data_IF_435563465807
#
_entry.id   IF_435563465807
#
_cell.length_a   1.000
_cell.length_b   1.000
_cell.length_c   1.000
_cell.angle_alpha   90.00
_cell.angle_beta   90.00
_cell.angle_gamma   90.00
#
_symmetry.space_group_name_H-M   'P 1'
#
loop_
_entity.id
_entity.type
_entity.pdbx_description
1 polymer ?
#
# COMPACT_ATOMS: atom_id res chain seq x y z
N UNK A 1 -16.51 -52.71 4.86
CA UNK A 1 -15.37 -51.47 5.41
C UNK A 1 -15.73 -50.25 4.90
N UNK A 2 -16.48 -49.15 4.86
CA UNK A 2 -17.01 -47.86 4.01
C UNK A 2 -16.09 -46.76 4.84
N UNK A 3 -14.86 -46.61 4.22
CA UNK A 3 -14.29 -45.17 4.87
C UNK A 3 -14.99 -43.84 5.12
N UNK A 4 -14.94 -43.41 5.94
CA UNK A 4 -16.19 -42.07 6.26
C UNK A 4 -15.22 -40.93 5.07
N UNK A 5 -15.80 -40.46 3.96
CA UNK A 5 -15.36 -38.89 3.28
C UNK A 5 -16.14 -38.11 3.80
N UNK A 6 -16.34 -38.01 5.31
CA UNK A 6 -17.03 -37.18 5.60
C UNK A 6 -16.19 -35.46 6.34
N UNK A 7 -15.25 -35.36 6.37
CA UNK A 7 -14.35 -34.14 6.86
C UNK A 7 -13.94 -33.12 5.99
N UNK A 8 -13.98 -33.36 4.27
CA UNK A 8 -13.03 -32.27 3.50
C UNK A 8 -14.28 -31.60 2.91
N UNK A 9 -15.15 -31.80 3.23
CA UNK A 9 -16.37 -31.26 2.08
C UNK A 9 -16.85 -30.01 3.22
N UNK A 10 -16.95 -30.21 4.34
CA UNK A 10 -17.85 -29.21 5.52
C UNK A 10 -15.98 -28.16 6.15
N UNK A 11 -15.25 -28.81 5.83
CA UNK A 11 -13.98 -27.26 6.10
C UNK A 11 -13.82 -26.67 4.88
N UNK A 12 -13.44 -27.27 3.65
CA UNK A 12 -13.88 -26.32 2.64
C UNK A 12 -14.96 -25.16 2.30
N UNK A 13 -16.23 -25.57 3.25
CA UNK A 13 -17.41 -24.81 3.56
C UNK A 13 -16.75 -23.48 4.35
N UNK A 14 -16.70 -24.08 5.36
CA UNK A 14 -16.43 -22.99 6.40
C UNK A 14 -15.14 -22.14 5.83
N UNK A 15 -14.16 -22.52 5.24
CA UNK A 15 -13.05 -21.74 4.64
C UNK A 15 -13.77 -20.67 3.52
N UNK A 16 -14.43 -21.23 2.94
CA UNK A 16 -15.25 -20.35 1.54
C UNK A 16 -15.67 -19.23 2.51
N UNK A 17 -16.85 -19.53 3.39
CA UNK A 17 -17.62 -18.66 4.40
C UNK A 17 -16.74 -17.45 4.93
N UNK A 18 -16.10 -18.15 5.65
CA UNK A 18 -14.30 -17.04 6.18
C UNK A 18 -14.04 -16.46 5.00
N UNK A 19 -13.56 -16.44 4.17
CA UNK A 19 -12.64 -15.39 2.83
C UNK A 19 -13.89 -14.66 2.04
N UNK A 20 -15.26 -14.86 2.38
CA UNK A 20 -16.04 -14.04 1.60
C UNK A 20 -16.16 -13.02 3.13
N UNK A 21 -16.47 -13.31 3.77
CA UNK A 21 -16.80 -12.33 5.45
C UNK A 21 -15.35 -11.60 5.26
N UNK A 22 -14.21 -12.08 5.05
CA UNK A 22 -12.90 -11.33 5.60
C UNK A 22 -12.82 -10.15 4.26
N UNK A 23 -13.70 -10.81 3.01
CA UNK A 23 -13.28 -9.94 1.76
C UNK A 23 -14.28 -8.80 2.08
N UNK A 24 -15.76 -8.75 2.50
CA UNK A 24 -16.57 -8.06 2.75
C UNK A 24 -16.70 -6.97 4.16
N UNK A 25 -15.65 -7.85 5.23
CA UNK A 25 -15.41 -6.72 6.11
C UNK A 25 -14.90 -5.38 5.92
N UNK A 26 -15.04 -4.35 6.37
CA UNK A 26 -14.39 -3.01 6.53
C UNK A 26 -13.08 -3.21 7.28
N UNK A 27 -12.64 -4.29 8.22
CA UNK A 27 -11.76 -3.84 9.33
C UNK A 27 -10.68 -4.97 8.94
N UNK A 28 -11.26 -5.93 7.78
CA UNK A 28 -9.97 -6.86 7.46
C UNK A 28 -9.44 -6.48 5.99
N UNK A 29 -8.26 -7.00 5.71
CA UNK A 29 -7.48 -6.38 4.45
C UNK A 29 -7.91 -7.34 3.79
N UNK A 30 -8.41 -8.49 3.39
CA UNK A 30 -8.53 -9.11 1.99
C UNK A 30 -9.20 -8.37 0.89
N UNK A 31 -8.36 -9.15 -0.18
CA UNK A 31 -9.06 -7.77 -0.89
C UNK A 31 -9.65 -9.19 -2.34
N UNK A 32 -9.71 -10.55 -1.95
CA UNK A 32 -10.03 -11.60 -2.82
C UNK A 32 -10.99 -12.39 -2.23
N UNK A 33 -11.29 -12.81 -3.31
CA UNK A 33 -12.45 -14.67 -3.10
C UNK A 33 -11.49 -15.67 -3.68
N UNK A 34 -11.23 -16.48 -3.05
CA UNK A 34 -10.97 -17.84 -4.09
C UNK A 34 -12.57 -18.59 -4.56
N UNK A 35 -12.70 -18.80 -5.87
CA UNK A 35 -14.34 -19.59 -6.07
C UNK A 35 -13.56 -20.54 -7.38
N UNK A 36 -13.65 -21.64 -7.03
CA UNK A 36 -13.31 -22.75 -8.10
C UNK A 36 -11.47 -22.70 -8.53
N UNK A 37 -10.96 -22.51 -7.50
CA UNK A 37 -9.63 -22.55 -7.79
C UNK A 37 -9.60 -21.49 -8.52
N UNK A 38 -10.04 -20.12 -8.84
CA UNK A 38 -9.42 -19.16 -9.87
C UNK A 38 -9.61 -17.87 -8.25
N UNK A 39 -9.01 -17.26 -8.11
CA UNK A 39 -8.77 -15.82 -7.24
C UNK A 39 -9.64 -14.56 -8.08
N UNK A 40 -9.96 -14.24 -7.65
CA UNK A 40 -10.73 -12.80 -7.68
C UNK A 40 -10.51 -11.69 -6.67
N UNK A 41 -9.22 -10.88 -7.26
CA UNK A 41 -9.41 -9.59 -6.93
C UNK A 41 -10.21 -8.45 -6.77
N UNK A 42 -10.46 -7.73 -5.98
CA UNK A 42 -11.03 -6.38 -5.96
C UNK A 42 -10.24 -5.29 -5.65
N UNK A 43 -9.76 -4.16 -6.55
CA UNK A 43 -8.70 -3.14 -6.39
C UNK A 43 -9.08 -2.60 -5.67
N UNK A 44 -10.35 -1.85 -5.64
CA UNK A 44 -10.92 -1.15 -5.05
C UNK A 44 -10.70 -1.41 -3.43
N UNK A 45 -11.03 -2.50 -3.02
CA UNK A 45 -10.61 -2.79 -1.63
C UNK A 45 -9.23 -2.53 -1.53
N UNK A 46 -8.11 -2.99 -2.08
CA UNK A 46 -7.16 -2.36 -2.22
C UNK A 46 -6.50 -1.37 -1.66
N UNK A 47 -7.31 -0.73 -2.33
CA UNK A 47 -7.01 1.16 -2.30
C UNK A 47 -7.84 1.44 -1.03
N UNK A 48 -9.16 1.30 -0.93
CA UNK A 48 -9.45 1.55 0.72
C UNK A 48 -8.64 1.07 1.73
N UNK A 49 -7.96 -0.14 1.75
CA UNK A 49 -7.12 -0.59 2.75
C UNK A 49 -5.55 0.35 3.34
N UNK A 50 -5.21 0.91 1.79
CA UNK A 50 -4.10 1.95 1.51
C UNK A 50 -4.84 3.14 2.85
N UNK A 51 -5.42 3.71 2.49
CA UNK A 51 -6.14 4.78 2.74
C UNK A 51 -6.37 4.49 4.38
N UNK A 52 -7.01 3.30 4.72
CA UNK A 52 -7.01 3.31 6.25
C UNK A 52 -5.63 3.02 7.13
N UNK A 53 -4.85 2.39 6.06
CA UNK A 53 -3.61 2.08 6.48
C UNK A 53 -2.17 3.39 7.06
N UNK A 54 -2.49 4.63 5.69
CA UNK A 54 -2.52 5.69 6.16
C UNK A 54 -2.53 6.59 7.29
N UNK A 55 -4.01 6.62 7.41
CA UNK A 55 -5.08 7.27 8.47
C UNK A 55 -4.70 6.56 10.18
N UNK A 56 -4.65 5.09 9.84
CA UNK A 56 -3.88 4.73 10.96
C UNK A 56 -2.44 4.99 11.26
N UNK A 57 -1.47 5.20 10.50
CA UNK A 57 -0.03 5.42 10.47
C UNK A 57 -0.01 7.19 11.26
N UNK A 58 -0.73 7.67 10.59
CA UNK A 58 -1.08 9.50 11.19
C UNK A 58 -1.31 9.87 12.32
N UNK A 59 -2.34 8.62 12.76
CA UNK A 59 -3.19 8.86 14.11
C UNK A 59 -2.10 8.02 15.28
N UNK A 60 -1.21 7.14 15.09
CA UNK A 60 -0.27 6.46 15.81
C UNK A 60 0.99 5.82 15.20
N UNK A 61 1.69 6.72 15.32
CA UNK A 61 2.90 6.08 14.27
C UNK A 61 3.79 4.87 14.84
N UNK A 62 3.34 5.01 16.35
CA UNK A 62 4.33 3.44 16.79
C UNK A 62 3.58 1.99 16.74
N UNK A 63 2.48 2.31 15.61
CA UNK A 63 1.69 1.26 15.06
C UNK A 63 2.79 0.51 14.08
N UNK A 64 3.09 -0.88 13.90
CA UNK A 64 4.20 -1.23 12.73
C UNK A 64 3.29 -1.43 11.49
N UNK A 65 3.68 -0.73 10.66
CA UNK A 65 2.85 -1.36 9.35
C UNK A 65 3.34 -2.53 9.00
N UNK A 66 2.61 -3.53 8.07
CA UNK A 66 3.12 -4.83 7.29
C UNK A 66 2.26 -4.60 5.97
N UNK A 67 2.62 -5.62 5.16
CA UNK A 67 2.36 -5.91 3.75
C UNK A 67 0.65 -6.25 3.78
N UNK A 68 0.23 -6.66 5.48
CA UNK A 68 -0.91 -7.72 5.34
C UNK A 68 -2.19 -6.29 5.94
N UNK A 69 -1.44 -5.42 5.91
CA UNK A 69 -2.38 -4.08 6.49
C UNK A 69 -3.10 -3.63 5.16
N UNK A 70 -2.40 -3.77 3.52
CA UNK A 70 -3.14 -3.20 2.95
C UNK A 70 -3.75 -4.56 1.57
N UNK A 71 -3.06 -5.63 1.57
CA UNK A 71 -3.48 -6.82 0.96
C UNK A 71 -2.60 -8.08 1.09
N UNK A 72 -2.85 -9.04 0.49
CA UNK A 72 -1.54 -9.95 0.86
C UNK A 72 -0.59 -10.03 -0.36
N UNK A 73 0.74 -10.71 -0.56
CA UNK A 73 1.57 -10.32 -1.45
C UNK A 73 0.56 -11.21 -2.89
N UNK A 74 0.17 -12.37 -2.82
CA UNK A 74 -0.39 -12.62 -3.89
C UNK A 74 -1.12 -11.30 -4.77
N UNK A 75 -2.54 -10.74 -4.12
CA UNK A 75 -3.43 -9.73 -4.28
C UNK A 75 -2.52 -8.97 -4.80
N UNK A 76 -1.33 -8.54 -3.97
CA UNK A 76 -0.58 -7.20 -4.97
C UNK A 76 -0.08 -7.58 -6.08
N UNK A 77 0.35 -8.81 -5.94
CA UNK A 77 1.23 -9.74 -7.65
C UNK A 77 -0.17 -9.60 -8.37
N UNK A 78 -0.87 -9.69 -8.58
CA UNK A 78 -2.39 -10.02 -9.74
C UNK A 78 -3.00 -8.43 -9.89
N UNK A 79 -2.70 -7.64 -8.69
CA UNK A 79 -3.42 -6.14 -9.28
C UNK A 79 -2.06 -5.64 -9.96
N UNK A 80 -0.73 -5.78 -10.03
CA UNK A 80 0.57 -5.54 -11.11
C UNK A 80 0.40 -5.70 -12.11
N UNK A 81 0.77 -7.27 -11.63
CA UNK A 81 1.25 -8.49 -12.96
C UNK A 81 -0.20 -8.30 -13.96
N UNK A 82 -1.48 -8.88 -13.18
CA UNK A 82 -2.42 -9.44 -14.29
C UNK A 82 -3.24 -8.29 -14.81
N UNK A 83 -3.46 -6.98 -13.88
CA UNK A 83 -4.62 -6.23 -14.08
C UNK A 83 -3.80 -4.59 -14.32
N UNK A 84 -2.41 -4.49 -14.40
CA UNK A 84 -1.46 -3.87 -14.94
C UNK A 84 -1.76 -2.58 -14.22
N UNK A 85 -2.20 -2.23 -12.93
CA UNK A 85 -2.42 -1.41 -11.89
C UNK A 85 -1.75 -0.79 -11.25
N UNK A 86 -0.10 -1.10 -11.59
CA UNK A 86 0.94 -1.05 -10.72
C UNK A 86 0.97 0.78 -10.46
N UNK A 87 0.74 1.76 -11.08
CA UNK A 87 1.13 2.81 -11.43
C UNK A 87 -0.66 3.45 -10.85
N UNK A 88 -1.40 2.90 -10.47
CA UNK A 88 -2.34 3.21 -9.60
C UNK A 88 -2.43 3.61 -8.36
N UNK A 89 -1.90 2.56 -8.02
CA UNK A 89 -1.39 1.50 -6.44
C UNK A 89 -0.65 2.96 -6.04
N UNK A 90 0.54 3.73 -6.87
CA UNK A 90 1.48 4.22 -6.47
C UNK A 90 0.95 5.50 -5.81
N UNK A 91 0.37 6.16 -7.20
CA UNK A 91 -0.44 7.10 -7.25
C UNK A 91 -1.57 7.45 -6.54
N UNK A 92 -2.56 6.45 -5.76
CA UNK A 92 -3.23 6.74 -4.95
C UNK A 92 -2.85 6.72 -3.60
N UNK A 93 -1.46 5.85 -3.24
CA UNK A 93 -1.14 5.95 -1.95
C UNK A 93 -0.37 7.62 -1.87
N UNK A 94 0.24 7.96 -2.58
CA UNK A 94 0.59 9.05 -2.65
C UNK A 94 -0.21 10.13 -2.70
N UNK A 95 -1.11 10.42 -3.34
CA UNK A 95 -2.95 11.50 -3.23
C UNK A 95 -3.28 11.55 -1.98
N UNK A 96 -3.31 10.15 -1.69
CA UNK A 96 -3.84 9.74 -0.33
C UNK A 96 -2.81 10.31 0.98
N UNK A 97 -1.97 10.21 1.05
CA UNK A 97 -0.83 10.22 1.83
C UNK A 97 -0.98 12.03 2.42
N UNK A 98 -1.11 12.51 1.21
CA UNK A 98 -0.89 14.07 0.92
C UNK A 98 -2.37 14.61 1.22
N UNK A 99 -3.32 14.18 0.47
CA UNK A 99 -4.87 14.66 1.48
C UNK A 99 -4.37 14.53 2.72
N UNK A 100 -4.24 13.51 3.78
CA UNK A 100 -3.70 13.30 4.86
C UNK A 100 -3.20 14.57 5.62
N UNK A 101 -2.13 14.35 5.06
CA UNK A 101 -1.15 15.65 5.64
C UNK A 101 -1.12 17.19 5.54
N UNK A 102 -2.16 16.91 4.21
CA UNK A 102 -2.63 18.94 3.92
C UNK A 102 -3.83 18.99 5.13
N UNK A 103 -4.91 18.47 5.42
CA UNK A 103 -5.70 18.60 6.44
C UNK A 103 -4.94 18.61 7.74
N UNK A 104 -4.24 18.16 7.97
CA UNK A 104 -3.37 18.33 9.61
C UNK A 104 -1.82 18.83 10.22
N UNK A 105 -1.25 19.38 8.94
CA UNK A 105 -0.27 20.04 8.91
C UNK A 105 -0.22 21.53 7.82
N UNK A 106 0.90 22.30 8.32
CA UNK A 106 0.77 23.60 7.33
C UNK A 106 1.67 22.86 6.34
N UNK A 107 0.19 23.31 5.11
CA UNK A 107 1.26 22.96 3.45
C UNK A 107 2.57 23.67 3.48
N UNK A 108 3.53 24.43 3.63
CA UNK A 108 4.27 24.12 3.75
C UNK A 108 5.85 23.38 3.90
N UNK A 109 5.32 22.89 5.58
CA UNK A 109 5.98 21.71 5.70
C UNK A 109 5.81 20.47 4.94
N UNK A 110 4.66 20.32 4.78
CA UNK A 110 3.91 19.11 3.67
C UNK A 110 5.03 19.17 2.57
N UNK A 111 4.51 20.30 1.78
CA UNK A 111 5.07 20.12 0.05
C UNK A 111 6.56 20.07 0.28
N UNK A 112 7.27 20.32 1.62
CA UNK A 112 8.82 19.93 1.53
C UNK A 112 9.01 18.60 0.75
N UNK A 113 10.26 18.50 -0.35
CA UNK A 113 10.30 16.91 -0.59
C UNK A 113 10.97 16.43 0.55
N UNK A 114 11.25 14.78 0.45
CA UNK A 114 11.93 13.60 0.60
C UNK A 114 13.73 14.43 0.31
N UNK A 115 14.47 14.49 1.59
CA UNK A 115 16.07 14.93 1.48
C UNK A 115 16.22 13.47 0.89
N UNK A 116 17.42 14.35 -0.10
CA UNK A 116 18.23 12.97 -0.80
C UNK A 116 19.08 12.17 0.03
N UNK A 117 19.34 12.74 1.40
CA UNK A 117 19.88 11.67 2.83
C UNK A 117 19.44 10.84 3.03
N UNK A 118 17.51 10.85 2.90
CA UNK A 118 17.39 9.82 3.49
C UNK A 118 16.82 8.62 2.67
N UNK A 119 17.57 7.42 3.60
CA UNK A 119 17.54 6.13 2.91
C UNK A 119 16.62 5.21 3.67
N UNK A 120 15.32 4.67 3.31
CA UNK A 120 14.87 3.96 3.61
C UNK A 120 14.60 2.45 3.03
N UNK A 121 15.86 2.06 2.58
CA UNK A 121 15.96 0.64 2.15
C UNK A 121 16.64 -0.39 2.99
N UNK A 122 16.42 -0.26 3.95
CA UNK A 122 17.12 -0.96 4.77
C UNK A 122 16.42 -1.35 5.99
N UNK A 123 15.19 -0.77 5.71
CA UNK A 123 13.90 -0.40 7.17
C UNK A 123 12.95 -1.57 7.63
N UNK A 124 13.63 -2.09 8.46
CA UNK A 124 12.26 -3.46 8.69
C UNK A 124 10.88 -3.46 8.67
N UNK A 125 9.84 -3.83 8.09
CA UNK A 125 10.07 -5.31 7.31
C UNK A 125 10.89 -5.37 6.13
N UNK A 126 10.85 -4.14 5.25
CA UNK A 126 10.98 -4.13 4.57
C UNK A 126 12.15 -3.81 3.36
N UNK A 127 13.23 -4.73 2.77
CA UNK A 127 14.38 -4.72 2.54
C UNK A 127 14.66 -3.91 0.40
N UNK A 128 14.70 -2.67 0.31
CA UNK A 128 14.37 -2.42 -1.14
C UNK A 128 15.90 -2.33 -1.81
N UNK A 129 15.90 -2.15 -3.07
CA UNK A 129 17.16 -1.80 -3.70
C UNK A 129 17.07 -0.03 -4.34
N UNK A 130 18.18 0.51 -4.64
CA UNK A 130 18.58 1.79 -4.90
C UNK A 130 17.08 1.98 -6.05
N UNK A 131 16.67 1.03 -6.80
CA UNK A 131 15.75 1.29 -7.53
C UNK A 131 14.24 1.15 -7.18
N UNK A 132 13.37 0.94 -6.32
CA UNK A 132 12.42 0.52 -5.68
C UNK A 132 12.66 2.06 -5.05
N UNK A 133 13.73 2.13 -4.21
CA UNK A 133 13.96 3.19 -2.96
C UNK A 133 13.31 5.57 -4.01
N UNK A 134 14.52 4.59 -5.33
CA UNK A 134 14.23 5.59 -6.18
C UNK A 134 13.09 6.13 -6.77
N UNK A 135 12.54 5.08 -7.05
CA UNK A 135 10.78 5.24 -7.35
C UNK A 135 10.31 5.53 -6.56
N UNK A 136 9.73 4.88 -5.30
CA UNK A 136 9.29 5.96 -4.12
C UNK A 136 9.22 7.13 -3.81
N UNK A 137 10.80 7.71 -3.69
CA UNK A 137 11.34 8.79 -3.40
C UNK A 137 10.38 9.91 -4.66
N UNK A 138 11.29 9.11 -6.03
CA UNK A 138 10.31 10.30 -7.09
C UNK A 138 8.77 10.34 -7.39
N UNK A 139 8.06 9.43 -6.54
CA UNK A 139 6.39 9.39 -6.68
C UNK A 139 6.42 10.32 -5.69
N UNK A 140 6.82 10.14 -4.51
CA UNK A 140 6.56 11.34 -3.13
C UNK A 140 6.79 12.45 -3.24
N UNK A 141 7.93 13.18 -4.01
CA UNK A 141 8.38 13.82 -4.02
C UNK A 141 7.45 15.14 -5.16
N UNK A 142 7.11 14.26 -6.45
CA UNK A 142 6.46 14.69 -7.39
C UNK A 142 5.13 15.18 -7.40
N UNK A 143 4.48 14.47 -5.94
CA UNK A 143 3.22 14.66 -5.24
C UNK A 143 3.18 16.06 -4.57
N UNK A 144 4.43 15.63 -3.68
CA UNK A 144 4.87 17.14 -2.73
C UNK A 144 5.20 18.30 -3.21
N UNK A 145 5.44 18.62 -4.60
CA UNK A 145 5.25 19.44 -5.27
C UNK A 145 4.30 19.84 -6.65
N UNK A 146 3.40 18.88 -6.81
CA UNK A 146 1.95 19.24 -7.14
C UNK A 146 0.95 19.79 -6.39
N UNK A 147 0.45 21.07 -6.91
CA UNK A 147 -0.54 21.68 -6.26
C UNK A 147 -2.07 20.44 -6.39
N UNK A 148 -1.89 19.80 -7.31
CA UNK A 148 -2.84 18.59 -7.48
C UNK A 148 -2.66 17.58 -7.60
N UNK A 149 -3.98 16.09 -7.41
CA UNK A 149 -3.81 15.33 -7.62
C UNK A 149 -3.03 14.93 -8.62
N UNK A 150 -2.05 13.56 -8.96
CA UNK A 150 -1.28 13.15 -9.56
C UNK A 150 -2.64 12.14 -10.18
N UNK A 151 -2.36 12.13 -11.28
CA UNK A 151 -3.82 11.43 -12.53
C UNK A 151 -2.92 10.38 -12.41
N UNK A 152 -1.75 9.84 -13.22
CA UNK A 152 -1.05 8.29 -13.12
C UNK A 152 0.53 8.38 -13.17
N UNK A 153 1.24 7.51 -12.47
CA UNK A 153 2.64 7.99 -12.51
C UNK A 153 3.50 7.19 -14.21
N UNK A 154 2.85 6.71 -14.59
CA UNK A 154 3.25 6.45 -15.76
C UNK A 154 3.66 7.27 -16.70
N UNK A 155 3.10 8.61 -17.16
CA UNK A 155 3.39 9.42 -18.15
C UNK A 155 3.84 10.39 -16.93
N UNK A 156 4.71 9.99 -15.54
CA UNK A 156 5.64 10.77 -15.57
C UNK A 156 6.87 9.90 -14.94
N UNK A 157 7.21 8.57 -15.16
CA UNK A 157 7.87 7.76 -14.83
C UNK A 157 8.06 6.88 -15.63
N UNK A 158 8.42 7.22 -17.18
CA UNK A 158 8.59 6.03 -18.04
C UNK A 158 9.28 5.35 -17.85
N UNK A 159 9.93 5.27 -17.12
CA UNK A 159 11.04 3.72 -16.09
C UNK A 159 10.31 3.06 -15.74
N UNK A 160 8.47 3.42 -15.16
CA UNK A 160 7.62 2.38 -14.56
C UNK A 160 7.44 1.02 -15.42
N UNK A 161 7.30 0.92 -17.07
CA UNK A 161 6.83 0.30 -17.97
C UNK A 161 8.33 -1.09 -17.68
N UNK A 162 9.36 -0.51 -17.14
CA UNK A 162 10.88 -1.60 -16.95
C UNK A 162 11.00 -2.30 -15.67
N UNK A 163 9.95 -1.99 -14.69
CA UNK A 163 9.91 -2.35 -13.51
C UNK A 163 8.91 -3.85 -13.53
N UNK A 164 9.81 -4.85 -12.60
CA UNK A 164 9.14 -5.77 -12.57
C UNK A 164 7.79 -5.72 -11.60
N UNK A 165 6.77 -6.56 -11.25
CA UNK A 165 5.98 -6.38 -9.97
C UNK A 165 6.23 -6.23 -8.68
N UNK A 166 7.47 -7.16 -8.98
CA UNK A 166 7.82 -6.99 -6.99
C UNK A 166 8.51 -5.74 -6.94
N UNK A 167 9.29 -5.34 -7.83
CA UNK A 167 9.66 -3.47 -7.83
C UNK A 167 8.58 -2.51 -7.71
N UNK A 168 7.77 -2.66 -7.81
CA UNK A 168 6.75 -1.86 -7.61
C UNK A 168 5.76 -1.96 -6.58
N UNK A 169 5.36 -3.49 -5.92
CA UNK A 169 5.15 -3.41 -4.59
C UNK A 169 6.43 -3.23 -3.54
N UNK A 170 7.68 -3.44 -4.27
CA UNK A 170 8.39 -2.85 -2.63
C UNK A 170 8.83 -1.68 -2.99
N UNK A 171 8.43 -0.43 -4.14
CA UNK A 171 8.35 0.97 -4.08
C UNK A 171 7.28 1.26 -3.15
N UNK A 172 5.69 0.58 -3.37
CA UNK A 172 4.34 0.82 -2.82
C UNK A 172 5.07 1.06 -1.41
N UNK A 173 5.46 -0.22 -1.02
CA UNK A 173 5.80 -0.30 0.84
C UNK A 173 6.85 0.93 1.15
N UNK A 174 8.05 1.19 0.39
CA UNK A 174 8.58 1.85 0.83
C UNK A 174 8.14 3.68 0.67
N UNK A 175 7.65 3.77 -0.24
CA UNK A 175 6.40 5.03 -0.11
C UNK A 175 5.71 5.29 0.59
N UNK A 176 4.66 4.19 1.55
CA UNK A 176 4.74 4.09 2.94
C UNK A 176 5.30 4.19 3.93
N UNK A 177 6.68 3.94 3.94
CA UNK A 177 7.76 4.49 4.92
C UNK A 177 8.18 5.35 5.14
N UNK A 178 8.04 6.49 3.90
CA UNK A 178 9.07 7.62 3.94
C UNK A 178 7.26 8.41 4.61
N UNK A 179 6.22 8.23 4.15
CA UNK A 179 4.78 9.05 4.69
C UNK A 179 4.87 9.16 6.40
N UNK A 180 5.27 7.70 6.60
CA UNK A 180 5.30 7.60 8.52
C UNK A 180 6.70 8.36 8.85
N UNK A 181 7.23 8.53 7.94
CA UNK A 181 8.45 9.11 8.67
C UNK A 181 8.39 10.83 8.50
N UNK A 182 7.89 11.51 7.45
CA UNK A 182 7.20 12.49 6.90
C UNK A 182 5.94 13.22 8.36
N UNK A 183 5.35 12.53 8.58
CA UNK A 183 4.16 12.28 9.73
C UNK A 183 5.32 12.43 10.99
N UNK A 184 6.27 11.72 11.42
CA UNK A 184 6.93 11.57 12.48
C UNK A 184 7.94 13.41 12.62
N UNK A 185 8.44 13.47 11.72
CA UNK A 185 9.00 14.68 11.48
C UNK A 185 8.08 16.37 11.73
N UNK A 186 6.75 15.91 11.32
CA UNK A 186 5.95 16.81 11.09
C UNK A 186 5.22 16.75 12.75
N UNK A 187 4.98 15.96 13.13
CA UNK A 187 4.21 15.85 14.91
C UNK A 187 5.31 16.35 15.48
N UNK A 188 6.72 16.26 15.79
CA UNK A 188 7.60 16.52 16.21
C UNK A 188 7.65 18.03 16.27
N UNK A 189 7.74 18.71 14.61
CA UNK A 189 7.47 19.94 14.42
C UNK A 189 6.60 20.47 15.11
N UNK A 190 5.63 20.01 15.41
CA UNK A 190 4.17 20.66 15.82
C UNK A 190 4.17 20.92 17.22
N UNK A 191 5.05 19.92 17.99
CA UNK A 191 4.79 19.66 19.39
C UNK A 191 3.65 18.06 19.67
N UNK A 192 3.41 17.65 18.86
CA UNK A 192 2.48 16.55 19.16
C UNK A 192 3.38 15.35 19.85
N UNK A 193 3.32 14.71 20.83
CA UNK A 193 3.55 14.20 21.35
C UNK A 193 2.28 13.16 21.94
#
# INVERSE_FOLDING_TARGET
>A
MAEPGGSRDHEHLDDNLREAWEFWSDDHSRASVSENGRMTVAPQKVLTNIEQALERIDLDITVPFALEDVASAEELWVIVDQLSLGSMLLTHAANTAFGILLARYPEDLVRAPIPPELDVRTMTPFRGTDREHELARQVFNRRAGSRTDLDEVEELLPELDSHTSSEVITALLLLIVMYGLKVNALQRRAGKQ
#
